data_IF_464453204653
#
_entry.id   IF_464453204653
#
_cell.length_a   1.000
_cell.length_b   1.000
_cell.length_c   1.000
_cell.angle_alpha   90.00
_cell.angle_beta   90.00
_cell.angle_gamma   90.00
#
_symmetry.space_group_name_H-M   'P 1'
#
loop_
_entity.id
_entity.type
_entity.pdbx_description
1 polymer ?
#
# COMPACT_ATOMS: atom_id res chain seq x y z
N UNK A 1 5.44 -5.18 0.22
CA UNK A 1 4.44 -5.46 1.68
C UNK A 1 3.46 -4.34 1.02
N UNK A 2 2.36 -4.70 1.29
CA UNK A 2 1.15 -3.97 1.05
C UNK A 2 0.08 -3.84 2.09
N UNK A 3 -0.94 -3.41 1.83
CA UNK A 3 -1.69 -3.13 3.35
C UNK A 3 -3.24 -2.52 2.96
N UNK A 4 -4.25 -2.53 3.54
CA UNK A 4 -5.50 -1.88 3.08
C UNK A 4 -5.61 0.03 3.16
N UNK A 5 -5.44 -0.10 1.31
CA UNK A 5 -5.21 0.66 0.66
C UNK A 5 -5.73 2.25 1.03
N UNK A 6 -7.07 2.12 1.16
CA UNK A 6 -7.86 3.43 2.40
C UNK A 6 -7.04 3.70 3.70
N UNK A 7 -6.57 2.78 4.24
CA UNK A 7 -5.90 3.36 5.62
C UNK A 7 -4.34 3.63 5.00
N UNK A 8 -3.73 3.22 4.00
CA UNK A 8 -2.81 3.68 3.45
C UNK A 8 -2.79 5.27 2.94
N UNK A 9 -3.60 5.56 2.03
CA UNK A 9 -4.20 6.97 1.73
C UNK A 9 -4.14 7.79 2.52
N UNK A 10 -5.51 7.68 3.48
CA UNK A 10 -4.94 8.25 4.77
C UNK A 10 -4.11 9.01 6.04
N UNK A 11 -3.45 7.69 5.82
CA UNK A 11 -2.02 7.87 6.39
C UNK A 11 -0.76 8.62 5.91
N UNK A 12 -1.17 8.61 4.88
CA UNK A 12 0.28 8.96 3.80
C UNK A 12 -0.16 10.51 3.33
N UNK A 13 -1.53 11.07 3.32
CA UNK A 13 -2.34 12.03 3.57
C UNK A 13 -1.88 13.12 4.77
N UNK A 14 -2.02 12.25 5.93
CA UNK A 14 -1.45 13.01 7.15
C UNK A 14 0.16 13.21 7.23
N UNK A 15 0.81 12.30 6.92
CA UNK A 15 2.15 12.42 6.74
C UNK A 15 2.93 13.79 6.39
N UNK A 16 2.00 13.89 4.66
CA UNK A 16 2.81 14.98 4.10
C UNK A 16 2.17 16.06 5.10
N UNK A 17 0.81 16.47 5.21
CA UNK A 17 0.88 17.45 5.69
C UNK A 17 1.29 17.87 7.00
N UNK A 18 1.73 16.85 7.69
CA UNK A 18 2.48 17.07 9.17
C UNK A 18 3.89 17.55 8.63
N UNK A 19 4.14 17.27 7.30
CA UNK A 19 5.96 17.62 6.76
C UNK A 19 6.06 18.99 5.57
N UNK A 20 4.09 19.85 6.16
CA UNK A 20 3.93 20.54 5.34
C UNK A 20 3.87 20.56 3.66
N UNK A 21 3.58 19.33 3.14
CA UNK A 21 3.66 19.30 1.76
C UNK A 21 2.36 19.28 1.18
N UNK A 22 1.43 19.18 2.22
CA UNK A 22 -0.22 19.20 1.85
C UNK A 22 -0.88 20.18 3.11
N UNK A 23 -1.76 20.87 2.44
CA UNK A 23 -2.68 21.76 2.99
C UNK A 23 -4.08 21.84 3.13
N UNK A 24 -4.39 21.00 1.82
CA UNK A 24 -6.23 20.36 1.57
C UNK A 24 -6.62 19.18 2.69
N UNK A 25 -7.82 19.18 2.80
CA UNK A 25 -8.21 17.74 3.58
C UNK A 25 -8.25 17.06 3.11
N UNK A 26 -8.22 15.72 3.38
CA UNK A 26 -8.00 14.57 2.70
C UNK A 26 -8.98 13.88 1.49
N UNK A 27 -10.13 14.40 1.38
CA UNK A 27 -11.68 14.45 0.57
C UNK A 27 -11.24 15.13 -0.76
N UNK A 28 -10.32 16.78 -0.44
CA UNK A 28 -10.25 17.72 -1.43
C UNK A 28 -8.64 17.21 -2.10
N UNK A 29 -7.73 16.67 -1.07
CA UNK A 29 -6.52 16.03 -1.87
C UNK A 29 -6.97 15.06 -2.90
N UNK A 30 -7.20 14.22 -2.08
CA UNK A 30 -7.51 12.99 -3.25
C UNK A 30 -8.46 13.16 -4.35
N UNK A 31 -9.12 13.97 -4.34
CA UNK A 31 -9.94 14.74 -5.65
C UNK A 31 -9.16 15.25 -6.48
N UNK A 32 -8.03 15.93 -5.97
CA UNK A 32 -6.74 17.08 -6.84
C UNK A 32 -6.22 15.80 -6.92
N UNK A 33 -5.69 14.53 -6.66
CA UNK A 33 -4.29 14.00 -6.65
C UNK A 33 -4.34 13.58 -8.37
N UNK A 34 -5.64 13.02 -9.21
CA UNK A 34 -5.33 12.94 -10.90
C UNK A 34 -4.41 14.21 -11.53
N UNK A 35 -4.89 15.08 -11.22
CA UNK A 35 -4.75 16.44 -12.18
C UNK A 35 -3.44 16.82 -11.29
N UNK A 36 -2.66 16.52 -10.03
CA UNK A 36 -1.41 16.77 -9.68
C UNK A 36 -0.41 15.58 -10.49
N UNK A 37 -0.88 14.14 -10.26
CA UNK A 37 0.42 13.40 -10.70
C UNK A 37 0.14 12.84 -12.20
N UNK A 38 -1.04 13.61 -13.18
CA UNK A 38 -0.99 13.44 -14.80
C UNK A 38 0.31 13.86 -15.03
N UNK A 39 0.69 12.40 -15.93
CA UNK A 39 2.11 12.26 -16.52
C UNK A 39 3.07 12.02 -15.36
N UNK A 40 3.19 12.09 -14.43
CA UNK A 40 4.56 12.33 -13.45
C UNK A 40 5.10 10.74 -13.44
N UNK A 41 4.54 9.30 -13.29
CA UNK A 41 4.75 8.25 -13.70
C UNK A 41 5.69 7.95 -15.07
N UNK A 42 5.06 8.59 -15.60
CA UNK A 42 5.49 8.39 -17.48
C UNK A 42 7.04 9.45 -17.00
N UNK A 43 6.72 10.75 -16.59
CA UNK A 43 8.50 10.98 -16.50
C UNK A 43 9.41 10.69 -15.46
N UNK A 44 9.23 10.04 -14.81
CA UNK A 44 9.88 8.91 -13.62
C UNK A 44 10.55 7.84 -14.59
N UNK A 45 10.10 7.12 -15.25
CA UNK A 45 10.17 5.76 -15.96
C UNK A 45 10.75 6.14 -17.10
N UNK A 46 11.20 7.19 -17.58
CA UNK A 46 11.11 7.62 -18.83
C UNK A 46 13.22 8.15 -18.45
N UNK A 47 13.56 8.85 -17.07
CA UNK A 47 14.24 9.56 -16.73
C UNK A 47 14.83 8.82 -15.18
N UNK A 48 15.84 7.99 -15.30
CA UNK A 48 16.68 7.21 -14.03
C UNK A 48 17.16 8.79 -12.91
N UNK A 49 17.25 9.83 -13.46
CA UNK A 49 17.19 10.85 -12.35
C UNK A 49 16.46 12.26 -12.38
N UNK A 50 15.08 11.54 -12.92
CA UNK A 50 14.24 12.83 -13.06
C UNK A 50 13.39 12.71 -11.24
N UNK A 51 12.88 13.74 -10.88
CA UNK A 51 12.37 14.07 -9.29
C UNK A 51 11.23 14.22 -9.66
N UNK A 52 9.41 13.96 -9.39
CA UNK A 52 8.44 14.61 -9.38
C UNK A 52 7.88 15.19 -7.76
N UNK A 53 7.93 15.92 -7.45
CA UNK A 53 7.58 16.90 -5.94
C UNK A 53 6.31 15.89 -5.98
N UNK A 54 5.11 16.01 -6.71
CA UNK A 54 4.09 15.65 -7.10
C UNK A 54 3.90 14.45 -7.01
N UNK A 55 4.61 13.78 -7.81
CA UNK A 55 4.51 11.98 -7.67
C UNK A 55 4.95 11.97 -5.83
N UNK A 56 6.02 12.55 -5.53
CA UNK A 56 6.35 12.19 -4.53
C UNK A 56 5.48 12.55 -3.39
N UNK A 57 4.78 13.03 -3.21
CA UNK A 57 3.79 13.89 -2.39
C UNK A 57 2.43 13.80 -2.14
N UNK A 58 2.33 13.75 -3.08
CA UNK A 58 0.53 13.77 -3.32
C UNK A 58 -0.22 12.71 -4.05
N UNK A 59 0.49 11.58 -4.08
CA UNK A 59 0.19 10.29 -5.48
C UNK A 59 -0.73 9.43 -3.68
N UNK A 60 -1.28 9.62 -3.64
CA UNK A 60 -2.11 9.27 -1.87
C UNK A 60 -2.88 7.98 -2.33
N UNK A 61 -3.67 7.56 -3.44
CA UNK A 61 -4.30 6.67 -4.22
C UNK A 61 -3.43 5.55 -5.28
N UNK A 62 -2.90 6.35 -6.20
CA UNK A 62 -2.15 5.74 -6.95
C UNK A 62 -1.00 4.60 -6.77
N UNK A 63 -0.35 5.15 -5.36
CA UNK A 63 0.29 4.36 -4.46
C UNK A 63 -0.04 3.03 -3.85
N UNK A 64 -1.67 3.20 -3.50
CA UNK A 64 -2.07 2.32 -3.00
C UNK A 64 -2.88 1.30 -4.33
N UNK A 65 -2.56 1.41 -5.68
CA UNK A 65 -2.79 0.43 -6.29
C UNK A 65 -1.58 -0.46 -6.53
N UNK A 66 -1.92 -1.51 -5.82
CA UNK A 66 -1.00 -2.34 -5.55
C UNK A 66 -0.35 -3.41 -6.39
N UNK A 67 -1.64 -3.51 -7.67
CA UNK A 67 -0.95 -4.93 -8.93
C UNK A 67 -0.39 -4.47 -9.69
N UNK A 68 -0.45 -2.67 -9.68
CA UNK A 68 0.71 -2.21 -10.23
C UNK A 68 1.65 -2.20 -10.28
N UNK A 69 1.92 -2.01 -8.97
CA UNK A 69 3.23 -1.62 -8.74
C UNK A 69 3.99 -3.57 -8.60
N UNK A 70 3.21 -4.02 -8.16
CA UNK A 70 3.48 -5.66 -7.78
C UNK A 70 3.93 -6.18 -9.09
N UNK A 71 3.37 -5.88 -10.00
CA UNK A 71 3.10 -6.62 -11.62
C UNK A 71 4.32 -6.19 -11.77
N UNK A 72 4.87 -4.80 -12.16
CA UNK A 72 6.19 -4.33 -12.52
C UNK A 72 7.39 -4.98 -11.96
N UNK A 73 7.19 -5.32 -10.42
CA UNK A 73 8.75 -6.04 -10.13
C UNK A 73 8.73 -7.93 -10.33
N UNK A 74 7.19 -7.96 -10.71
CA UNK A 74 6.84 -9.63 -11.20
C UNK A 74 7.29 -9.40 -12.82
N UNK A 75 7.40 -8.76 -13.86
CA UNK A 75 7.73 -8.52 -15.01
C UNK A 75 8.97 -8.57 -15.16
N UNK A 76 10.10 -7.67 -13.93
CA UNK A 76 11.54 -7.28 -14.03
C UNK A 76 12.14 -8.74 -13.70
N UNK A 77 11.37 -9.16 -12.59
CA UNK A 77 12.49 -9.97 -11.78
C UNK A 77 12.20 -11.78 -12.00
N UNK A 78 10.95 -11.83 -12.06
CA UNK A 78 10.50 -13.29 -12.44
C UNK A 78 9.29 -13.25 -10.86
N UNK A 79 8.24 -14.31 -10.96
CA UNK A 79 7.29 -14.00 -10.05
C UNK A 79 7.96 -15.04 -8.79
N UNK A 80 8.70 -15.54 -8.78
CA UNK A 80 9.48 -16.96 -8.27
C UNK A 80 10.36 -15.45 -6.98
N UNK A 81 10.76 -14.83 -7.52
CA UNK A 81 11.78 -13.48 -6.94
C UNK A 81 11.05 -12.39 -6.04
N UNK A 82 9.61 -12.08 -6.09
CA UNK A 82 8.52 -11.07 -5.40
C UNK A 82 7.63 -12.26 -4.69
N UNK A 83 8.15 -11.67 -3.51
CA UNK A 83 7.30 -12.15 -2.27
C UNK A 83 6.46 -10.67 -1.50
N UNK A 84 4.98 -11.04 -1.82
CA UNK A 84 4.30 -9.78 -0.96
C UNK A 84 3.66 -10.43 0.38
N UNK A 85 4.21 -9.43 1.43
CA UNK A 85 3.49 -9.73 2.56
C UNK A 85 2.63 -8.54 2.32
N UNK A 86 1.35 -9.05 3.20
CA UNK A 86 -0.13 -8.08 4.05
C UNK A 86 0.63 -8.02 4.77
N UNK A 87 0.14 -6.44 5.25
CA UNK A 87 1.18 -5.83 6.87
C UNK A 87 0.00 -6.17 7.70
N UNK A 88 -1.30 -6.35 7.42
CA UNK A 88 -2.44 -6.40 7.92
C UNK A 88 -2.27 -7.88 9.15
N UNK A 89 -2.43 -8.75 8.08
CA UNK A 89 -1.93 -10.31 8.81
C UNK A 89 -0.43 -10.05 9.49
N UNK A 90 0.21 -9.60 8.57
CA UNK A 90 1.96 -9.39 9.71
C UNK A 90 1.50 -9.08 11.01
N UNK A 91 0.63 -8.23 10.76
CA UNK A 91 0.90 -7.00 12.50
C UNK A 91 -0.50 -7.80 13.51
N UNK A 92 -1.37 -8.45 12.63
CA UNK A 92 -2.12 -9.45 13.26
C UNK A 92 -1.85 -10.69 14.30
N UNK A 93 -1.15 -11.42 13.01
CA UNK A 93 -0.07 -12.24 13.78
C UNK A 93 1.12 -12.09 13.01
N UNK A 94 2.06 -11.82 13.61
CA UNK A 94 3.59 -11.66 12.82
C UNK A 94 4.57 -13.22 12.92
N UNK A 95 4.13 -13.79 13.51
CA UNK A 95 5.16 -14.96 13.39
C UNK A 95 4.86 -16.05 12.58
N UNK A 96 3.61 -16.14 12.28
CA UNK A 96 3.68 -17.14 10.93
C UNK A 96 3.89 -16.23 9.65
N UNK A 97 3.95 -15.19 9.20
CA UNK A 97 4.39 -14.61 8.59
C UNK A 97 5.89 -14.21 8.21
N UNK A 98 6.69 -14.22 9.28
CA UNK A 98 7.85 -14.01 9.60
C UNK A 98 8.88 -15.49 9.17
N UNK A 99 7.76 -16.59 9.41
CA UNK A 99 8.26 -18.02 8.90
C UNK A 99 8.45 -18.22 7.57
N UNK A 100 6.98 -18.05 7.09
CA UNK A 100 7.00 -18.35 5.52
C UNK A 100 8.03 -17.66 5.04
N UNK A 101 7.82 -16.17 5.20
CA UNK A 101 9.33 -15.40 4.54
C UNK A 101 10.34 -16.09 4.52
N UNK A 102 10.82 -16.21 5.89
CA UNK A 102 12.40 -17.06 6.11
C UNK A 102 12.43 -18.57 4.96
N UNK A 103 11.05 -18.97 4.71
CA UNK A 103 11.02 -20.38 4.48
C UNK A 103 11.36 -20.12 2.95
N UNK A 104 11.06 -18.66 2.00
CA UNK A 104 10.60 -18.50 0.82
C UNK A 104 12.15 -17.91 0.26
N UNK A 105 12.71 -17.54 1.25
CA UNK A 105 14.14 -16.94 1.58
C UNK A 105 15.24 -18.05 1.31
N UNK A 106 14.80 -19.78 1.71
CA UNK A 106 15.75 -20.58 1.73
C UNK A 106 16.71 -20.43 3.82
N UNK A 107 16.24 -19.60 4.36
CA UNK A 107 16.74 -19.01 5.56
C UNK A 107 16.53 -20.32 6.35
N UNK A 108 17.45 -20.76 7.81
CA UNK A 108 16.90 -21.24 8.57
C UNK A 108 16.03 -20.69 9.62
N UNK A 109 15.06 -21.59 9.75
CA UNK A 109 13.32 -20.74 10.48
C UNK A 109 14.02 -20.29 12.18
N UNK A 110 13.45 -18.83 12.08
CA UNK A 110 13.49 -18.47 13.77
C UNK A 110 12.33 -17.89 13.82
N UNK A 111 11.91 -18.62 15.37
CA UNK A 111 10.55 -18.49 15.46
C UNK A 111 10.54 -17.33 16.91
N UNK A 112 10.16 -15.93 16.72
CA UNK A 112 10.58 -14.97 18.35
C UNK A 112 9.11 -15.28 18.98
N UNK A 113 9.72 -15.23 20.60
CA UNK A 113 8.37 -15.78 21.20
C UNK A 113 7.82 -14.35 21.89
N UNK A 114 8.51 -13.03 21.15
CA UNK A 114 7.77 -12.32 21.63
C UNK A 114 8.02 -11.20 20.58
N UNK A 115 6.91 -10.33 19.84
CA UNK A 115 6.95 -9.25 18.85
C UNK A 115 6.21 -7.79 19.10
N UNK A 116 7.29 -6.64 19.09
CA UNK A 116 6.95 -5.64 20.03
C UNK A 116 6.18 -4.77 18.83
N UNK A 117 5.15 -3.80 19.40
CA UNK A 117 4.20 -2.78 18.21
C UNK A 117 4.86 -1.50 19.01
N UNK A 118 5.82 -0.84 18.40
CA UNK A 118 6.65 0.37 18.64
C UNK A 118 5.83 1.28 18.27
N UNK A 119 5.25 1.61 17.20
CA UNK A 119 4.98 2.98 16.20
C UNK A 119 3.18 2.95 15.77
N UNK A 120 2.38 1.93 16.73
CA UNK A 120 0.59 2.22 16.60
C UNK A 120 0.42 3.02 17.06
N UNK A 121 -0.47 3.88 16.12
CA UNK A 121 -0.69 5.38 16.45
C UNK A 121 -2.48 5.34 16.45
N UNK A 122 -3.24 5.72 17.28
CA UNK A 122 -4.96 6.19 17.24
C UNK A 122 -5.13 6.83 16.12
N UNK A 123 -6.25 6.15 15.28
CA UNK A 123 -6.52 6.83 13.58
C UNK A 123 -7.90 7.24 14.32
N UNK A 124 -7.85 8.62 13.55
CA UNK A 124 -9.19 9.44 13.52
C UNK A 124 -9.76 8.53 12.23
N UNK A 125 -11.21 8.10 12.28
CA UNK A 125 -12.15 7.56 11.01
C UNK A 125 -12.32 8.50 10.71
N UNK A 126 -12.57 7.57 9.51
CA UNK A 126 -13.01 8.02 7.87
C UNK A 126 -14.23 8.67 8.16
N UNK A 127 -14.68 9.35 7.36
CA UNK A 127 -16.38 9.41 6.92
C UNK A 127 -16.78 8.04 6.64
N UNK A 128 -18.02 7.75 6.48
CA UNK A 128 -18.58 6.12 5.40
C UNK A 128 -18.29 6.20 4.47
N UNK A 129 -18.83 7.82 3.92
CA UNK A 129 -19.31 7.91 2.28
C UNK A 129 -17.93 8.00 1.97
N UNK A 130 -17.30 8.74 2.50
CA UNK A 130 -15.47 8.74 1.73
C UNK A 130 -15.07 7.17 1.89
N UNK A 131 -15.14 6.24 2.92
CA UNK A 131 -14.74 5.19 2.90
C UNK A 131 -15.45 4.36 1.95
N UNK A 132 -16.22 4.13 1.54
CA UNK A 132 -17.04 3.78 0.88
C UNK A 132 -16.80 3.92 -0.38
N UNK A 133 -16.30 5.17 -1.27
CA UNK A 133 -16.06 5.81 -2.56
C UNK A 133 -14.68 5.50 -2.65
N UNK A 134 -13.83 5.33 -1.67
CA UNK A 134 -12.37 5.02 -2.22
C UNK A 134 -12.38 3.20 -1.43
N UNK A 135 -13.62 2.77 -1.29
CA UNK A 135 -13.02 1.36 -1.75
C UNK A 135 -13.68 1.56 -2.95
N UNK A 136 -14.47 1.69 -3.11
CA UNK A 136 -15.04 1.61 -5.08
C UNK A 136 -14.14 1.73 -5.43
N UNK A 137 -13.13 3.21 -5.55
CA UNK A 137 -11.87 3.24 -6.41
C UNK A 137 -10.77 1.85 -6.42
N UNK A 138 -10.72 1.38 -5.23
CA UNK A 138 -9.68 0.25 -4.91
C UNK A 138 -10.24 -0.99 -5.30
N UNK A 139 -11.59 -1.45 -5.76
CA UNK A 139 -11.76 -2.76 -6.04
C UNK A 139 -11.25 -3.19 -7.81
N UNK A 140 -11.42 -2.51 -8.70
CA UNK A 140 -10.52 -3.30 -9.54
C UNK A 140 -9.05 -3.38 -9.45
N UNK A 141 -8.49 -2.42 -8.66
CA UNK A 141 -7.27 -3.12 -8.25
C UNK A 141 -6.82 -3.76 -7.13
N UNK A 142 -7.68 -4.33 -6.58
CA UNK A 142 -7.54 -5.01 -5.40
C UNK A 142 -8.11 -6.15 -5.68
N UNK A 143 -9.14 -6.88 -6.72
CA UNK A 143 -9.58 -7.90 -7.61
C UNK A 143 -8.21 -8.47 -8.02
N UNK A 144 -7.50 -7.36 -9.01
CA UNK A 144 -5.98 -7.50 -9.79
C UNK A 144 -5.02 -7.75 -8.39
N UNK A 145 -5.14 -7.54 -7.65
CA UNK A 145 -3.65 -7.68 -6.11
C UNK A 145 -4.60 -9.26 -6.46
N UNK A 146 -5.63 -9.82 -5.97
CA UNK A 146 -6.27 -10.73 -5.45
C UNK A 146 -5.58 -12.38 -6.56
N UNK A 147 -5.86 -11.71 -7.53
CA UNK A 147 -4.71 -12.25 -8.82
C UNK A 147 -3.66 -13.03 -8.64
N UNK A 148 -2.86 -11.56 -8.61
CA UNK A 148 -1.43 -11.98 -8.46
C UNK A 148 -0.92 -12.47 -7.19
N UNK A 149 -1.32 -12.42 -5.77
CA UNK A 149 -1.61 -13.25 -4.31
C UNK A 149 -2.50 -14.45 -4.52
N UNK A 150 -2.91 -15.15 -5.19
CA UNK A 150 -3.56 -16.30 -5.33
C UNK A 150 -4.11 -16.15 -4.02
N UNK A 151 -5.16 -15.22 -3.68
CA UNK A 151 -5.58 -15.32 -1.87
C UNK A 151 -6.48 -13.57 -1.76
N UNK A 152 -7.36 -13.84 -2.03
CA UNK A 152 -8.03 -11.84 -1.38
C UNK A 152 -6.83 -11.85 -0.29
N UNK A 153 -6.98 -10.19 -0.41
CA UNK A 153 -6.06 -9.25 0.91
C UNK A 153 -7.32 -9.27 1.63
N UNK A 154 -6.06 -9.27 3.08
CA UNK A 154 -6.97 -8.92 4.44
C UNK A 154 -8.03 -8.02 4.93
N UNK A 155 -7.70 -7.00 4.27
CA UNK A 155 -8.84 -5.78 4.13
C UNK A 155 -10.04 -6.07 3.25
N UNK A 156 -9.80 -6.84 2.21
CA UNK A 156 -11.50 -7.56 1.76
C UNK A 156 -12.29 -8.68 2.39
N UNK A 157 -11.64 -9.81 3.16
CA UNK A 157 -12.24 -10.58 3.67
C UNK A 157 -13.43 -9.82 4.64
N UNK A 158 -14.50 -10.84 4.80
CA UNK A 158 -15.22 -10.58 5.20
C UNK A 158 -15.19 -10.12 7.61
N UNK A 159 -15.36 -9.45 8.38
CA UNK A 159 -15.06 -9.77 9.22
C UNK A 159 -15.37 -10.92 9.87
N UNK A 160 -15.42 -12.08 10.30
CA UNK A 160 -15.59 -13.22 11.22
C UNK A 160 -16.69 -12.85 12.30
#
# INVERSE_FOLDING_TARGET
MVRDPVVRAHSAHRHEAARGFESLPFDEAVAREPERTAGQAELLAADPTAVSFAHRHHAYLQRGEYAVQVRRFIDALGRDRVHVVDADELFADPVPVYVDLQQQLGLAVHRPAEVGRWNERPREPLPEPLVARLRAYFDEHDAALAELLGREPSWRKEPA
#
